data_IF_115123154281
#
_entry.id   IF_115123154281
#
_cell.length_a   1.000
_cell.length_b   1.000
_cell.length_c   1.000
_cell.angle_alpha   90.00
_cell.angle_beta   90.00
_cell.angle_gamma   90.00
#
_symmetry.space_group_name_H-M   'P 1'
#
loop_
_entity.id
_entity.type
_entity.pdbx_description
1 polymer ?
#
# COMPACT_ATOMS: atom_id res chain seq x y z
N UNK A 1 7.71 12.37 -28.10
CA UNK A 1 8.29 12.44 -27.27
C UNK A 1 8.49 10.59 -26.98
N UNK A 2 9.03 9.54 -27.74
CA UNK A 2 9.29 8.33 -28.16
C UNK A 2 9.33 7.87 -26.77
N UNK A 3 8.43 7.61 -26.28
CA UNK A 3 8.63 6.40 -25.10
C UNK A 3 9.74 5.31 -25.22
N UNK A 4 10.78 5.80 -25.26
CA UNK A 4 12.01 4.59 -25.03
C UNK A 4 11.17 3.24 -24.93
N UNK A 5 11.77 2.53 -25.85
CA UNK A 5 10.56 1.15 -26.07
C UNK A 5 11.13 0.16 -24.76
N UNK A 6 10.50 0.34 -24.04
CA UNK A 6 10.29 -0.29 -22.70
C UNK A 6 10.56 -1.77 -23.31
N UNK A 7 11.99 -2.19 -22.65
CA UNK A 7 12.14 -4.06 -23.56
C UNK A 7 10.94 -4.51 -21.99
N UNK A 8 10.54 -5.38 -23.08
CA UNK A 8 9.06 -5.91 -22.65
C UNK A 8 9.57 -7.21 -21.79
N UNK A 9 11.00 -7.87 -21.83
CA UNK A 9 11.41 -8.73 -21.11
C UNK A 9 11.54 -8.27 -19.24
N UNK A 10 12.33 -6.84 -19.64
CA UNK A 10 12.88 -6.38 -18.17
C UNK A 10 11.24 -5.74 -17.41
N UNK A 11 10.53 -5.16 -18.48
CA UNK A 11 9.00 -4.95 -17.96
C UNK A 11 8.09 -5.74 -17.13
N UNK A 12 8.48 -7.26 -17.87
CA UNK A 12 7.52 -8.68 -16.87
C UNK A 12 8.60 -8.89 -15.73
N UNK A 13 10.10 -8.59 -15.97
CA UNK A 13 10.98 -8.97 -14.83
C UNK A 13 10.45 -8.14 -13.55
N UNK A 14 10.10 -7.05 -14.10
CA UNK A 14 9.88 -6.08 -12.80
C UNK A 14 8.76 -6.09 -12.45
N UNK A 15 7.25 -6.15 -13.34
CA UNK A 15 6.42 -6.05 -13.05
C UNK A 15 6.22 -7.32 -11.81
N UNK A 16 6.43 -8.72 -12.20
CA UNK A 16 6.47 -10.06 -11.39
C UNK A 16 7.40 -9.78 -10.23
N UNK A 17 8.19 -8.94 -10.23
CA UNK A 17 8.97 -8.86 -8.61
C UNK A 17 8.29 -8.21 -7.95
N UNK A 18 7.73 -6.78 -8.33
CA UNK A 18 7.03 -5.64 -8.00
C UNK A 18 5.42 -6.41 -6.65
N UNK A 19 5.17 -7.59 -8.00
CA UNK A 19 3.97 -8.57 -7.40
C UNK A 19 3.93 -9.18 -6.41
N UNK A 20 5.23 -9.80 -6.76
CA UNK A 20 5.74 -11.03 -5.37
C UNK A 20 6.01 -9.94 -4.44
N UNK A 21 6.22 -8.55 -3.95
CA UNK A 21 6.71 -8.07 -3.18
C UNK A 21 5.04 -7.68 -2.52
N UNK A 22 4.16 -7.39 -3.00
CA UNK A 22 3.03 -7.29 -2.15
C UNK A 22 2.03 -8.82 -1.71
N UNK A 23 2.73 -9.05 -2.29
CA UNK A 23 1.86 -10.73 -2.21
C UNK A 23 2.82 -11.17 -0.62
N UNK A 24 3.88 -11.03 -0.68
CA UNK A 24 4.39 -11.21 0.75
C UNK A 24 4.75 -10.33 1.62
N UNK A 25 4.08 -9.04 1.36
CA UNK A 25 3.88 -8.46 2.55
C UNK A 25 2.48 -8.90 3.00
N UNK A 26 1.60 -9.27 1.85
CA UNK A 26 0.00 -9.88 2.40
C UNK A 26 0.81 -11.40 3.00
N UNK A 27 1.53 -12.24 2.92
CA UNK A 27 1.40 -13.61 3.74
C UNK A 27 1.79 -13.23 4.87
N UNK A 28 2.90 -12.07 4.94
CA UNK A 28 3.57 -11.32 6.16
C UNK A 28 2.27 -11.33 6.73
N UNK A 29 1.11 -10.62 6.68
CA UNK A 29 0.32 -9.54 7.10
C UNK A 29 -0.82 -11.06 7.69
N UNK A 30 -0.92 -11.89 6.94
CA UNK A 30 -2.15 -12.91 7.32
C UNK A 30 -1.29 -13.73 8.35
N UNK A 31 -0.05 -14.64 8.18
CA UNK A 31 0.87 -14.92 9.08
C UNK A 31 0.93 -14.26 10.76
N UNK A 32 0.72 -13.09 10.90
CA UNK A 32 1.09 -12.78 12.16
C UNK A 32 0.10 -12.15 12.85
N UNK A 33 -1.21 -12.50 12.22
CA UNK A 33 -2.44 -11.76 12.18
C UNK A 33 -3.38 -13.17 13.66
N UNK A 34 -3.53 -12.57 14.33
CA UNK A 34 -4.32 -13.47 15.43
C UNK A 34 -5.88 -13.41 15.34
N UNK A 35 -6.53 -12.48 14.44
CA UNK A 35 -7.58 -12.28 14.03
C UNK A 35 -8.19 -13.30 13.30
N UNK A 36 -8.98 -13.77 13.03
CA UNK A 36 -10.16 -14.81 11.96
C UNK A 36 -10.31 -14.04 10.98
N UNK A 37 -10.82 -12.68 11.26
CA UNK A 37 -10.78 -11.91 10.03
C UNK A 37 -10.05 -11.75 8.84
N UNK A 38 -8.53 -12.09 9.51
CA UNK A 38 -7.59 -11.50 8.86
C UNK A 38 -6.84 -12.90 8.51
N UNK A 39 -6.73 -13.70 9.31
CA UNK A 39 -6.00 -15.13 9.23
C UNK A 39 -6.67 -16.12 8.43
N UNK A 40 -8.34 -15.91 8.42
CA UNK A 40 -8.83 -17.04 7.54
C UNK A 40 -9.70 -16.51 6.53
N UNK A 41 -10.35 -15.51 6.77
CA UNK A 41 -11.20 -14.33 5.78
C UNK A 41 -10.47 -13.61 4.62
N UNK A 42 -9.15 -13.53 4.92
CA UNK A 42 -8.12 -12.68 3.98
C UNK A 42 -9.09 -11.40 4.21
N UNK A 43 -9.29 -10.62 5.04
CA UNK A 43 -9.91 -9.15 5.34
C UNK A 43 -9.33 -8.42 5.65
N UNK A 44 -8.27 -8.28 3.76
CA UNK A 44 -7.09 -7.33 4.41
C UNK A 44 -6.66 -7.16 2.52
N UNK A 45 -6.16 -6.07 2.24
CA UNK A 45 -4.91 -5.60 1.16
C UNK A 45 -4.03 -5.15 1.45
N UNK A 46 -3.06 -5.31 0.78
CA UNK A 46 -1.25 -4.91 0.31
C UNK A 46 -1.19 -4.11 -0.79
N UNK A 47 -0.96 -2.80 -1.00
CA UNK A 47 -0.09 -2.35 -2.43
C UNK A 47 0.98 -1.58 -2.11
N UNK A 48 1.62 -1.28 -3.47
CA UNK A 48 2.46 -0.27 -3.58
C UNK A 48 2.45 1.26 -4.72
N UNK A 49 2.85 2.37 -4.21
CA UNK A 49 2.46 3.25 -4.67
C UNK A 49 4.05 4.17 -4.54
N UNK A 50 3.84 4.95 -5.86
CA UNK A 50 4.87 5.73 -6.60
C UNK A 50 5.18 6.93 -5.96
N UNK A 51 6.01 7.38 -5.86
CA UNK A 51 6.54 9.21 -5.10
C UNK A 51 5.29 10.19 -5.40
N UNK A 52 4.13 9.70 -5.96
CA UNK A 52 2.95 10.87 -6.08
C UNK A 52 1.94 9.90 -6.09
N UNK A 53 2.04 8.75 -5.05
CA UNK A 53 1.01 7.91 -4.08
C UNK A 53 -0.07 7.86 -5.38
N UNK A 54 0.34 7.32 -6.43
CA UNK A 54 -0.51 6.95 -7.54
C UNK A 54 -0.34 5.02 -7.19
N UNK A 55 -1.42 4.26 -6.95
CA UNK A 55 -1.04 2.99 -7.01
C UNK A 55 -0.64 2.81 -8.87
N UNK A 56 0.79 1.46 -8.03
CA UNK A 56 0.98 0.83 -9.19
C UNK A 56 1.19 -0.96 -9.06
N UNK A 57 0.78 -1.30 -8.03
CA UNK A 57 1.04 -2.78 -7.66
C UNK A 57 -0.28 -3.05 -6.42
N UNK A 58 -1.17 -4.33 -6.84
CA UNK A 58 -1.45 -4.62 -5.24
C UNK A 58 -1.61 -5.86 -5.36
N UNK A 59 -1.31 -6.89 -4.31
CA UNK A 59 -1.73 -7.78 -3.87
C UNK A 59 -3.37 -8.12 -4.31
N UNK A 60 -3.87 -9.10 -4.77
CA UNK A 60 -5.30 -9.97 -4.85
C UNK A 60 -5.92 -9.81 -3.47
N UNK A 61 -7.03 -9.11 -3.19
CA UNK A 61 -7.39 -8.89 -2.22
C UNK A 61 -8.92 -8.42 -2.11
N UNK A 62 -9.72 -7.74 -0.92
CA UNK A 62 -10.83 -7.07 -0.98
C UNK A 62 -10.81 -6.18 -1.98
N UNK A 63 -12.02 -5.81 -2.88
CA UNK A 63 -12.02 -5.29 -4.28
C UNK A 63 -12.64 -3.59 -3.16
N UNK A 64 -13.33 -3.60 -1.97
CA UNK A 64 -13.47 -2.12 -1.44
C UNK A 64 -12.36 -1.45 -1.16
N UNK A 65 -11.43 -2.60 -0.36
CA UNK A 65 -9.71 -2.28 0.33
C UNK A 65 -9.31 -1.34 -1.11
N UNK A 66 -9.38 -2.05 -2.73
CA UNK A 66 -8.17 -1.41 -3.59
C UNK A 66 -9.53 0.16 -3.88
N UNK A 67 -10.26 0.26 -4.03
CA UNK A 67 -10.66 1.18 -4.52
C UNK A 67 -10.40 2.46 -2.82
N UNK A 68 -10.30 2.37 -1.77
CA UNK A 68 -10.34 2.65 -0.77
C UNK A 68 -8.69 3.29 -1.06
N UNK A 69 -7.57 2.51 -1.08
CA UNK A 69 -6.58 2.70 -0.54
C UNK A 69 -5.89 4.16 -1.62
N UNK A 70 -6.81 4.16 -2.95
CA UNK A 70 -6.22 4.74 -3.66
C UNK A 70 -6.53 6.36 -3.51
N UNK A 71 -7.60 6.66 -2.46
CA UNK A 71 -7.84 7.86 -1.48
C UNK A 71 -6.86 7.83 -0.35
N UNK A 72 -6.88 6.64 0.47
CA UNK A 72 -5.89 6.82 1.80
C UNK A 72 -4.80 7.23 1.64
N UNK A 73 -3.98 6.59 0.66
CA UNK A 73 -3.01 6.78 0.53
C UNK A 73 -2.58 8.39 0.28
N UNK A 74 -3.22 8.91 -0.71
CA UNK A 74 -1.84 10.11 -1.11
C UNK A 74 -3.33 11.02 0.08
N UNK A 75 -4.38 11.02 0.48
CA UNK A 75 -5.12 11.97 1.53
C UNK A 75 -3.46 11.66 2.93
N UNK A 76 -3.61 10.54 3.03
CA UNK A 76 -2.85 10.41 4.68
C UNK A 76 -1.31 10.77 4.28
N UNK A 77 -0.85 10.72 3.45
CA UNK A 77 0.92 11.14 2.96
C UNK A 77 0.80 12.84 3.14
N UNK A 78 -0.67 13.61 2.20
CA UNK A 78 -0.68 14.48 2.14
C UNK A 78 -0.65 15.56 3.45
N UNK A 79 -1.43 14.84 4.38
CA UNK A 79 -2.47 15.22 5.93
C UNK A 79 -1.20 15.38 6.31
N UNK A 80 -0.72 14.16 6.45
CA UNK A 80 0.86 14.55 7.32
C UNK A 80 2.25 15.40 7.01
N UNK A 81 2.56 15.32 5.94
CA UNK A 81 3.28 16.17 5.12
C UNK A 81 4.34 15.06 5.20
N UNK A 82 4.72 15.65 3.62
CA UNK A 82 6.01 14.57 3.37
C UNK A 82 7.49 15.24 4.01
N UNK A 83 7.60 16.42 4.25
CA UNK A 83 8.55 16.70 4.99
C UNK A 83 8.68 16.12 6.46
N UNK A 84 7.80 15.64 6.73
CA UNK A 84 7.85 14.94 8.36
C UNK A 84 8.58 13.24 8.35
N UNK A 85 8.40 12.89 6.77
CA UNK A 85 8.79 11.65 7.02
C UNK A 85 10.28 11.26 6.70
N UNK A 86 10.13 9.91 7.80
CA UNK A 86 11.95 9.55 7.67
C UNK A 86 11.82 7.63 7.33
N UNK A 87 13.40 7.33 6.90
CA UNK A 87 13.05 5.87 6.85
C UNK A 87 12.85 5.40 8.60
N UNK A 88 11.94 4.35 8.16
CA UNK A 88 11.47 3.40 8.99
C UNK A 88 10.08 4.11 9.47
N UNK A 89 9.72 5.42 9.32
CA UNK A 89 8.18 5.66 9.98
C UNK A 89 7.20 5.17 9.35
N UNK A 90 6.29 4.87 10.37
CA UNK A 90 4.62 4.64 9.40
C UNK A 90 3.59 5.43 10.18
N UNK A 91 2.44 5.80 8.98
CA UNK A 91 1.32 6.30 9.74
C UNK A 91 0.50 5.09 9.77
N UNK A 92 -0.23 5.41 10.80
CA UNK A 92 -1.47 4.36 11.17
C UNK A 92 -3.15 5.67 10.99
N UNK A 93 -3.98 4.64 10.09
CA UNK A 93 -4.99 5.91 10.00
C UNK A 93 -6.09 4.83 9.69
N UNK A 94 -6.90 5.26 10.61
CA UNK A 94 -8.55 4.90 10.36
C UNK A 94 -9.94 5.78 10.43
N UNK A 95 -9.31 7.17 9.90
CA UNK A 95 -10.50 8.27 9.91
C UNK A 95 -11.48 8.51 8.44
N UNK A 96 -12.23 7.45 8.08
CA UNK A 96 -12.70 7.55 6.78
C UNK A 96 -13.29 8.71 6.49
N UNK A 97 -13.74 10.20 7.21
CA UNK A 97 -14.19 11.49 7.01
C UNK A 97 -13.01 12.04 6.16
N UNK A 98 -11.57 12.15 6.60
CA UNK A 98 -10.71 13.03 6.30
C UNK A 98 -10.02 12.31 5.19
N UNK A 99 -9.61 10.85 5.34
CA UNK A 99 -8.88 10.39 4.33
C UNK A 99 -9.55 9.17 3.26
N UNK A 100 -10.59 9.06 3.43
CA UNK A 100 -11.63 8.12 2.54
C UNK A 100 -10.88 6.66 3.62
N UNK A 101 -11.91 5.78 2.89
CA UNK A 101 -11.82 4.71 3.41
C UNK A 101 -13.32 3.57 3.31
N UNK A 102 -13.61 2.91 4.15
CA UNK A 102 -15.10 1.90 4.28
C UNK A 102 -15.66 2.22 5.40
N UNK A 103 -14.95 1.94 6.59
CA UNK A 103 -15.23 2.27 7.98
C UNK A 103 -14.51 2.25 9.14
N UNK A 104 -14.81 2.56 9.96
CA UNK A 104 -13.56 2.78 11.24
C UNK A 104 -12.73 1.14 11.74
N UNK A 105 -13.81 0.53 11.14
CA UNK A 105 -12.68 -1.00 11.59
C UNK A 105 -11.85 -1.48 10.52
N UNK A 106 -11.56 -0.72 9.20
CA UNK A 106 -10.51 -1.12 8.59
C UNK A 106 -9.45 0.04 8.70
N UNK A 107 -8.20 -0.47 9.34
CA UNK A 107 -6.86 -0.15 9.65
C UNK A 107 -6.05 -0.08 8.66
N UNK A 108 -5.74 1.53 8.17
CA UNK A 108 -4.56 1.02 6.93
C UNK A 108 -3.05 1.59 7.95
N UNK A 109 -1.97 1.31 7.10
CA UNK A 109 -0.35 1.75 7.73
C UNK A 109 0.23 2.27 6.09
N UNK A 110 0.81 3.21 6.38
CA UNK A 110 1.17 3.64 5.21
C UNK A 110 2.76 4.58 5.66
N UNK A 111 3.51 3.64 4.90
CA UNK A 111 4.76 3.16 5.32
C UNK A 111 6.00 4.11 4.00
N UNK A 112 6.77 4.79 4.02
CA UNK A 112 7.52 5.82 2.99
C UNK A 112 8.57 4.16 3.05
N UNK A 113 9.46 4.15 1.37
CA UNK A 113 10.17 3.48 1.06
C UNK A 113 10.92 4.62 0.31
N UNK A 114 12.25 4.00 0.99
CA UNK A 114 13.63 5.37 0.89
C UNK A 114 14.55 4.64 -0.17
N UNK A 115 15.39 5.42 -1.00
CA UNK A 115 16.41 5.08 -2.19
C UNK A 115 17.72 5.78 -2.01
N UNK A 116 18.57 5.61 -0.88
CA UNK A 116 19.14 6.76 -0.57
C UNK A 116 18.45 7.57 0.58
N UNK A 117 18.38 9.41 -0.18
CA UNK A 117 17.63 10.24 0.53
C UNK A 117 16.12 10.90 -0.16
N UNK A 118 16.04 10.15 -1.19
CA UNK A 118 14.48 10.07 -1.36
C UNK A 118 13.76 9.27 -1.47
N UNK A 119 12.21 9.37 -1.06
CA UNK A 119 11.37 8.47 -1.22
C UNK A 119 11.03 7.95 -2.39
N UNK A 120 11.61 6.48 -2.86
CA UNK A 120 11.14 5.86 -4.11
C UNK A 120 9.25 6.03 -4.30
N UNK A 121 8.84 5.72 -3.50
CA UNK A 121 7.34 5.36 -3.11
C UNK A 121 7.01 4.92 -1.57
N UNK A 122 5.64 4.79 -1.91
CA UNK A 122 4.93 4.52 -0.71
C UNK A 122 3.89 2.68 -0.59
N UNK A 123 4.59 1.98 0.49
CA UNK A 123 3.81 0.65 0.88
C UNK A 123 2.65 0.88 1.65
N UNK A 124 1.85 0.84 1.39
CA UNK A 124 0.29 0.45 2.27
C UNK A 124 -0.32 -1.40 2.50
N UNK A 125 -0.95 -0.94 3.54
CA UNK A 125 -1.53 -2.24 4.03
C UNK A 125 -3.09 -1.66 4.64
N UNK A 126 -4.02 -2.33 4.59
CA UNK A 126 -5.33 -2.22 5.10
C UNK A 126 -5.72 -3.36 5.38
N UNK A 127 -6.13 -3.43 7.04
CA UNK A 127 -6.89 -4.61 7.34
C UNK A 127 -8.07 -4.33 8.50
N UNK A 128 -8.75 -5.61 8.17
CA UNK A 128 -10.19 -5.24 9.22
C UNK A 128 -10.37 -5.71 10.42
N UNK A 129 -10.01 -4.55 12.15
CA UNK A 129 -10.01 -4.98 13.00
C UNK A 129 -11.49 -5.49 13.53
N UNK A 130 -11.72 -6.70 13.86
CA UNK A 130 -12.86 -6.97 14.95
C UNK A 130 -12.05 -7.80 15.57
#
# INVERSE_FOLDING_TARGET
>A
MSLLSVDPIRFEVIRNAMLAVVEEMGAALKRSAYSTNIKTRADFSCGFFDQKCRIVVQAFAQPTHLASLVEVVPNTVKDYGVENLSPGDGIIVNDVHRVGGVHLNDIAVVSPVFVGDEIFGYVANIAHHV
#
